data_IF_494734968763
#
_entry.id   IF_494734968763
#
_cell.length_a   1.000
_cell.length_b   1.000
_cell.length_c   1.000
_cell.angle_alpha   90.00
_cell.angle_beta   90.00
_cell.angle_gamma   90.00
#
_symmetry.space_group_name_H-M   'P 1'
#
loop_
_entity.id
_entity.type
_entity.pdbx_description
1 polymer ?
#
# COMPACT_ATOMS: atom_id res chain seq x y z
N UNK A 1 -135.05 72.06 -70.64
CA UNK A 1 -135.75 72.14 -69.27
C UNK A 1 -136.25 70.46 -68.83
N UNK A 2 -135.58 69.41 -69.10
CA UNK A 2 -135.18 68.04 -68.33
C UNK A 2 -134.16 67.62 -68.84
N UNK A 3 -132.73 67.71 -67.90
CA UNK A 3 -131.52 66.90 -67.83
C UNK A 3 -130.25 67.42 -66.52
N UNK A 4 -130.96 68.74 -66.28
CA UNK A 4 -130.04 69.51 -64.87
C UNK A 4 -129.98 68.26 -63.96
N UNK A 5 -131.51 67.84 -63.47
CA UNK A 5 -131.39 67.27 -62.70
C UNK A 5 -130.61 65.91 -62.15
N UNK A 6 -130.46 65.12 -63.52
CA UNK A 6 -129.42 64.21 -63.52
C UNK A 6 -128.48 64.15 -62.82
N UNK A 7 -127.61 65.57 -63.05
CA UNK A 7 -126.70 65.59 -62.95
C UNK A 7 -125.84 65.71 -61.83
N UNK A 8 -126.75 66.95 -61.45
CA UNK A 8 -126.43 66.75 -59.57
C UNK A 8 -126.92 65.86 -58.87
N UNK A 9 -127.73 64.65 -58.99
CA UNK A 9 -127.77 63.65 -58.27
C UNK A 9 -126.58 62.77 -58.83
N UNK A 10 -125.88 62.47 -60.04
CA UNK A 10 -124.89 61.99 -60.22
C UNK A 10 -123.38 62.08 -59.41
N UNK A 11 -123.71 63.61 -59.08
CA UNK A 11 -121.98 64.10 -58.68
C UNK A 11 -122.34 63.41 -56.72
N UNK A 12 -123.61 63.90 -56.59
CA UNK A 12 -123.60 63.65 -55.14
C UNK A 12 -123.55 62.28 -54.60
N UNK A 13 -123.64 61.30 -55.02
CA UNK A 13 -123.73 59.48 -55.20
C UNK A 13 -122.03 59.47 -55.68
N UNK A 14 -121.39 60.07 -56.37
CA UNK A 14 -120.16 59.69 -56.48
C UNK A 14 -119.20 60.83 -55.65
N UNK A 15 -119.60 61.76 -55.30
CA UNK A 15 -118.82 62.22 -54.22
C UNK A 15 -119.02 61.53 -52.27
N UNK A 16 -120.58 61.28 -52.20
CA UNK A 16 -120.78 60.19 -50.97
C UNK A 16 -119.74 58.85 -50.78
N UNK A 17 -119.98 58.34 -52.78
CA UNK A 17 -119.16 57.37 -52.71
C UNK A 17 -117.11 57.38 -52.78
N UNK A 18 -116.85 58.43 -52.82
CA UNK A 18 -115.60 58.84 -52.45
C UNK A 18 -115.41 59.70 -51.00
N UNK A 19 -115.96 60.00 -50.70
CA UNK A 19 -115.89 60.32 -49.21
C UNK A 19 -115.93 58.99 -48.09
N UNK A 20 -117.07 57.92 -48.48
CA UNK A 20 -117.29 56.62 -48.05
C UNK A 20 -115.49 55.61 -48.23
N UNK A 21 -115.20 55.86 -49.20
CA UNK A 21 -113.96 54.81 -49.58
C UNK A 21 -112.53 55.51 -49.10
N UNK A 22 -112.40 56.63 -49.22
CA UNK A 22 -111.13 57.17 -48.87
C UNK A 22 -111.11 57.22 -47.04
N UNK A 23 -112.27 56.97 -46.09
CA UNK A 23 -112.44 56.59 -44.94
C UNK A 23 -112.04 55.16 -44.17
N UNK A 24 -112.00 54.35 -45.53
CA UNK A 24 -112.24 52.51 -45.47
C UNK A 24 -110.63 52.21 -45.72
N UNK A 25 -110.10 53.03 -46.85
CA UNK A 25 -108.85 52.93 -47.18
C UNK A 25 -107.65 53.39 -46.92
N UNK A 26 -107.78 54.64 -46.10
CA UNK A 26 -107.12 55.19 -45.32
C UNK A 26 -106.30 54.63 -44.01
N UNK A 27 -107.57 54.10 -43.05
CA UNK A 27 -107.42 53.25 -41.98
C UNK A 27 -106.92 52.35 -42.23
N UNK A 28 -106.91 51.45 -43.24
CA UNK A 28 -105.96 50.08 -43.49
C UNK A 28 -104.21 50.58 -43.84
N UNK A 29 -104.44 51.82 -44.60
CA UNK A 29 -102.77 52.30 -45.10
C UNK A 29 -102.04 52.62 -43.89
N UNK A 30 -102.45 53.46 -42.82
CA UNK A 30 -101.84 53.75 -41.72
C UNK A 30 -101.34 52.34 -40.48
N UNK A 31 -102.82 52.02 -40.57
CA UNK A 31 -102.36 50.63 -39.73
C UNK A 31 -101.17 49.29 -40.83
N UNK A 32 -101.35 48.98 -41.35
CA UNK A 32 -99.95 48.49 -42.10
C UNK A 32 -98.81 48.88 -42.19
N UNK A 33 -98.56 50.57 -42.44
CA UNK A 33 -97.21 50.76 -42.06
C UNK A 33 -96.72 50.89 -40.66
N UNK A 34 -97.74 51.20 -39.90
CA UNK A 34 -97.39 50.64 -38.19
C UNK A 34 -96.91 49.53 -37.89
N UNK A 35 -97.34 48.26 -38.41
CA UNK A 35 -96.60 47.08 -38.48
C UNK A 35 -96.21 46.57 -39.22
N UNK A 36 -95.49 47.39 -40.53
CA UNK A 36 -94.00 47.43 -40.84
C UNK A 36 -93.08 48.26 -40.07
N UNK A 37 -93.54 49.34 -39.90
CA UNK A 37 -92.40 50.06 -38.56
C UNK A 37 -92.43 48.92 -37.74
N UNK A 38 -93.09 48.49 -37.09
CA UNK A 38 -92.56 47.28 -35.52
C UNK A 38 -91.89 46.54 -36.28
N UNK A 39 -92.24 45.61 -37.39
CA UNK A 39 -91.28 44.44 -37.72
C UNK A 39 -89.76 44.78 -38.27
N UNK A 40 -89.54 45.98 -39.07
CA UNK A 40 -88.32 46.44 -39.23
C UNK A 40 -87.66 46.45 -37.79
N UNK A 41 -88.30 47.14 -36.56
CA UNK A 41 -87.60 47.26 -35.17
C UNK A 41 -87.25 45.64 -34.88
N UNK A 42 -88.30 45.24 -34.65
CA UNK A 42 -87.83 43.83 -34.33
C UNK A 42 -86.87 43.10 -35.19
N UNK A 43 -86.45 43.41 -36.42
CA UNK A 43 -85.49 42.66 -37.46
C UNK A 43 -84.43 43.63 -36.99
N UNK A 44 -84.48 44.79 -37.20
CA UNK A 44 -83.35 45.44 -36.03
C UNK A 44 -82.83 44.82 -34.59
N UNK A 45 -83.80 44.31 -33.95
CA UNK A 45 -82.98 44.28 -32.23
C UNK A 45 -83.26 42.82 -32.68
N UNK A 46 -83.47 41.61 -33.57
CA UNK A 46 -83.14 40.58 -33.62
C UNK A 46 -81.46 40.14 -34.33
N UNK A 47 -81.34 41.39 -35.81
CA UNK A 47 -80.10 41.55 -36.32
C UNK A 47 -78.93 42.36 -34.90
N UNK A 48 -79.19 42.51 -33.71
CA UNK A 48 -77.87 43.32 -32.75
C UNK A 48 -77.87 41.74 -32.74
N UNK A 49 -79.22 41.01 -31.57
CA UNK A 49 -78.98 39.67 -31.22
C UNK A 49 -77.90 39.04 -31.52
N UNK A 50 -78.50 38.40 -33.02
CA UNK A 50 -77.49 37.95 -34.02
C UNK A 50 -75.91 38.14 -33.68
N UNK A 51 -75.68 39.39 -34.07
CA UNK A 51 -73.93 40.00 -33.92
C UNK A 51 -73.43 39.60 -32.61
N UNK A 52 -74.33 39.48 -31.24
CA UNK A 52 -73.93 39.08 -30.05
C UNK A 52 -73.61 38.11 -30.29
N UNK A 53 -74.64 37.45 -30.17
CA UNK A 53 -74.42 35.49 -30.31
C UNK A 53 -73.20 35.39 -31.25
N UNK A 54 -72.73 35.27 -32.52
CA UNK A 54 -71.92 35.57 -33.63
C UNK A 54 -70.62 35.73 -32.58
N UNK A 55 -70.27 37.09 -32.09
CA UNK A 55 -69.11 37.52 -31.35
C UNK A 55 -69.16 36.39 -30.11
N UNK A 56 -70.23 35.61 -29.53
CA UNK A 56 -69.91 34.93 -28.07
C UNK A 56 -69.65 33.52 -28.75
N UNK A 57 -69.78 33.04 -30.03
CA UNK A 57 -69.37 31.81 -30.62
C UNK A 57 -68.04 32.08 -30.76
N UNK A 58 -67.59 33.11 -31.61
CA UNK A 58 -66.35 33.21 -32.00
C UNK A 58 -65.33 33.37 -30.94
N UNK A 59 -65.76 33.81 -29.70
CA UNK A 59 -65.16 33.65 -28.26
C UNK A 59 -64.93 32.09 -27.67
N UNK A 60 -66.02 31.65 -27.85
CA UNK A 60 -66.14 30.31 -27.59
C UNK A 60 -65.26 29.18 -28.18
N UNK A 61 -64.96 29.46 -29.42
CA UNK A 61 -64.49 29.20 -30.64
C UNK A 61 -62.58 28.97 -30.47
N UNK A 62 -62.48 30.28 -30.00
CA UNK A 62 -61.02 30.28 -29.55
C UNK A 62 -60.71 29.99 -27.91
N UNK A 63 -61.35 29.65 -27.37
CA UNK A 63 -61.21 29.02 -25.84
C UNK A 63 -61.15 27.71 -26.58
N UNK A 64 -62.15 27.20 -26.98
CA UNK A 64 -62.09 25.78 -27.24
C UNK A 64 -60.82 25.43 -28.09
N UNK A 65 -60.19 25.93 -28.85
CA UNK A 65 -59.07 25.84 -29.16
C UNK A 65 -57.91 25.80 -28.62
N UNK A 66 -57.58 26.88 -27.60
CA UNK A 66 -56.75 26.90 -26.47
C UNK A 66 -56.75 25.56 -25.50
N UNK A 67 -57.99 25.78 -25.29
CA UNK A 67 -58.55 24.03 -24.29
C UNK A 67 -57.65 22.78 -25.13
N UNK A 68 -57.93 22.84 -26.44
CA UNK A 68 -57.40 21.52 -27.15
C UNK A 68 -55.99 21.13 -27.25
N UNK A 69 -55.18 22.56 -27.38
CA UNK A 69 -53.93 22.67 -27.24
C UNK A 69 -53.33 22.66 -25.69
N UNK A 70 -54.14 22.75 -24.88
CA UNK A 70 -53.60 22.50 -23.59
C UNK A 70 -53.98 21.48 -22.98
N UNK A 71 -54.45 20.15 -23.63
CA UNK A 71 -54.99 18.87 -23.75
C UNK A 71 -53.90 18.09 -24.34
N UNK A 72 -53.43 18.63 -25.94
CA UNK A 72 -52.40 17.98 -26.30
C UNK A 72 -50.83 18.41 -25.76
N UNK A 73 -50.90 19.55 -24.74
CA UNK A 73 -49.62 19.53 -24.25
C UNK A 73 -49.10 18.56 -22.88
N UNK A 74 -50.65 18.58 -22.28
CA UNK A 74 -51.17 17.67 -20.74
C UNK A 74 -50.91 16.02 -20.99
N UNK A 75 -51.25 15.53 -22.74
CA UNK A 75 -51.48 13.91 -23.09
C UNK A 75 -49.63 13.88 -23.55
N UNK A 76 -48.80 14.56 -24.20
CA UNK A 76 -47.66 14.45 -24.23
C UNK A 76 -46.27 14.33 -22.71
N UNK A 77 -46.80 15.41 -21.98
CA UNK A 77 -46.39 15.07 -20.59
C UNK A 77 -46.39 13.89 -19.61
N UNK A 78 -47.66 13.40 -19.82
CA UNK A 78 -48.16 12.34 -19.14
C UNK A 78 -47.80 11.00 -19.89
N UNK A 79 -47.10 11.28 -21.47
CA UNK A 79 -46.93 10.28 -22.01
C UNK A 79 -45.00 10.15 -21.49
N UNK A 80 -44.71 11.30 -21.45
CA UNK A 80 -43.09 11.37 -20.88
C UNK A 80 -42.59 10.71 -19.34
N UNK A 81 -43.88 11.17 -18.40
CA UNK A 81 -43.64 10.76 -17.11
C UNK A 81 -44.42 9.40 -16.84
N UNK A 82 -45.24 8.67 -17.69
CA UNK A 82 -44.77 7.19 -18.15
C UNK A 82 -43.77 6.34 -18.21
N UNK A 83 -42.54 7.16 -19.09
CA UNK A 83 -41.50 6.70 -19.63
C UNK A 83 -40.71 6.77 -18.51
N UNK A 84 -40.63 7.52 -17.75
CA UNK A 84 -40.19 8.24 -16.57
C UNK A 84 -39.78 6.84 -15.64
N UNK A 85 -41.36 7.03 -15.10
CA UNK A 85 -41.77 5.65 -13.94
C UNK A 85 -41.51 4.57 -15.16
N UNK A 86 -41.67 3.95 -15.51
CA UNK A 86 -40.99 2.38 -16.19
C UNK A 86 -39.50 2.69 -15.83
N UNK A 87 -38.81 3.39 -16.54
CA UNK A 87 -37.40 3.43 -15.99
C UNK A 87 -37.10 3.56 -14.76
N UNK A 88 -37.83 3.91 -13.68
CA UNK A 88 -37.79 4.55 -12.08
C UNK A 88 -37.34 3.08 -12.20
N UNK A 89 -38.75 2.00 -12.26
CA UNK A 89 -39.19 0.92 -11.77
C UNK A 89 -38.08 -0.36 -12.48
N UNK A 90 -37.71 0.03 -13.72
CA UNK A 90 -36.24 -0.78 -13.82
C UNK A 90 -34.98 -0.82 -13.19
N UNK A 91 -34.83 0.34 -12.46
CA UNK A 91 -33.71 0.95 -11.92
C UNK A 91 -34.05 0.19 -10.25
N UNK A 92 -34.93 0.76 -9.92
CA UNK A 92 -35.57 -0.16 -8.46
C UNK A 92 -35.73 -1.44 -8.76
N UNK A 93 -35.67 -2.20 -9.64
CA UNK A 93 -35.69 -3.84 -9.56
C UNK A 93 -34.29 -4.28 -9.51
N UNK A 94 -33.37 -3.60 -10.71
CA UNK A 94 -31.86 -3.86 -10.57
C UNK A 94 -31.25 -3.61 -9.07
N UNK A 95 -31.78 -2.49 -8.23
CA UNK A 95 -31.05 -2.30 -7.12
C UNK A 95 -31.12 -3.33 -6.09
N UNK A 96 -32.30 -3.74 -6.31
CA UNK A 96 -33.05 -4.96 -4.98
C UNK A 96 -32.19 -6.45 -5.55
N UNK A 97 -31.79 -6.75 -7.08
CA UNK A 97 -31.21 -7.41 -7.63
C UNK A 97 -29.69 -7.23 -6.51
N UNK A 98 -28.75 -6.13 -6.90
CA UNK A 98 -27.98 -5.63 -6.78
C UNK A 98 -27.13 -5.95 -5.11
N UNK A 99 -28.96 -5.36 -4.21
CA UNK A 99 -29.08 -5.73 -2.52
C UNK A 99 -29.35 -6.96 -2.48
N UNK A 100 -29.90 -8.02 -2.78
CA UNK A 100 -29.78 -9.36 -2.08
C UNK A 100 -28.42 -10.06 -2.78
N UNK A 101 -27.62 -9.61 -3.62
CA UNK A 101 -26.34 -10.14 -3.91
C UNK A 101 -25.15 -10.07 -2.94
N UNK A 102 -25.58 -9.00 -2.20
CA UNK A 102 -24.54 -8.27 -1.46
C UNK A 102 -24.79 -8.35 -0.32
N UNK A 103 -25.80 -8.63 -0.05
CA UNK A 103 -26.86 -9.61 1.23
C UNK A 103 -26.25 -11.07 1.55
N UNK A 104 -25.89 -11.65 0.38
CA UNK A 104 -25.36 -13.02 -0.02
C UNK A 104 -23.93 -13.66 0.14
N UNK A 105 -23.20 -12.28 -0.20
CA UNK A 105 -22.03 -11.94 -0.05
C UNK A 105 -21.40 -11.81 1.33
N UNK A 106 -21.72 -10.56 2.01
CA UNK A 106 -21.73 -10.09 3.63
C UNK A 106 -22.04 -11.64 4.40
N UNK A 107 -23.33 -12.81 4.24
CA UNK A 107 -23.32 -14.24 4.78
C UNK A 107 -22.02 -14.80 4.82
N UNK A 108 -21.28 -15.26 3.38
CA UNK A 108 -20.76 -15.99 3.45
C UNK A 108 -19.47 -15.28 3.86
N UNK A 109 -19.05 -14.07 3.62
CA UNK A 109 -18.10 -13.59 4.70
C UNK A 109 -18.23 -13.90 6.23
N UNK A 110 -19.16 -13.56 6.64
CA UNK A 110 -19.55 -13.58 8.19
C UNK A 110 -19.31 -14.99 8.60
N UNK A 111 -20.08 -15.99 7.81
CA UNK A 111 -19.09 -17.37 7.96
C UNK A 111 -17.99 -17.93 7.96
N UNK A 112 -17.11 -17.29 6.99
CA UNK A 112 -15.77 -17.37 7.08
C UNK A 112 -14.71 -16.64 8.50
N UNK A 113 -15.52 -15.63 8.82
CA UNK A 113 -15.10 -14.94 9.91
C UNK A 113 -15.00 -16.29 11.57
N UNK A 114 -15.89 -16.32 11.41
CA UNK A 114 -16.48 -17.38 12.99
C UNK A 114 -15.73 -18.64 12.63
N UNK A 115 -15.47 -18.91 11.21
CA UNK A 115 -14.35 -20.44 11.05
C UNK A 115 -12.85 -19.72 11.40
N UNK A 116 -12.55 -18.62 10.59
CA UNK A 116 -10.67 -18.09 10.89
C UNK A 116 -11.03 -18.00 12.52
N UNK A 117 -11.77 -17.27 13.01
CA UNK A 117 -11.74 -17.26 14.63
C UNK A 117 -11.85 -18.52 15.58
N UNK A 118 -12.73 -19.48 14.74
CA UNK A 118 -12.25 -21.00 15.70
C UNK A 118 -10.79 -21.62 15.31
N UNK A 119 -10.19 -21.25 14.36
CA UNK A 119 -8.63 -21.88 14.29
C UNK A 119 -7.90 -20.85 14.65
N UNK A 120 -7.96 -19.98 14.56
CA UNK A 120 -7.47 -18.90 15.74
C UNK A 120 -7.03 -19.32 17.15
N UNK A 121 -8.32 -19.20 17.58
CA UNK A 121 -8.20 -20.49 19.02
C UNK A 121 -7.65 -21.48 19.38
N UNK A 122 -7.94 -22.54 18.44
CA UNK A 122 -7.16 -23.46 18.03
C UNK A 122 -5.53 -23.83 18.21
N UNK A 123 -5.32 -22.58 17.38
CA UNK A 123 -3.55 -22.40 17.00
C UNK A 123 -3.39 -21.66 18.35
N UNK A 124 -3.88 -20.51 18.96
CA UNK A 124 -3.48 -20.48 20.50
C UNK A 124 -3.55 -21.29 21.31
N UNK A 125 -4.36 -22.70 21.60
CA UNK A 125 -4.20 -23.35 22.26
C UNK A 125 -3.12 -24.26 22.07
N UNK A 126 -2.82 -24.16 20.87
CA UNK A 126 -1.44 -25.27 20.39
C UNK A 126 -0.29 -24.51 20.70
N UNK A 127 -0.24 -22.92 20.69
CA UNK A 127 1.21 -22.00 21.44
C UNK A 127 1.05 -22.35 22.28
N UNK A 128 0.63 -21.84 23.57
CA UNK A 128 0.65 -22.10 25.20
C UNK A 128 0.56 -23.32 25.13
N UNK A 129 0.70 -24.66 24.66
CA UNK A 129 1.14 -26.11 25.01
C UNK A 129 2.16 -26.06 24.91
N UNK A 130 2.73 -25.54 23.66
CA UNK A 130 4.45 -26.12 22.85
C UNK A 130 5.09 -24.93 24.12
N UNK A 131 4.89 -23.63 24.28
CA UNK A 131 5.55 -22.67 25.13
C UNK A 131 5.92 -23.37 26.52
N UNK A 132 5.02 -24.01 27.38
CA UNK A 132 4.90 -24.70 28.30
C UNK A 132 6.24 -26.33 28.04
N UNK A 133 6.01 -26.62 27.49
CA UNK A 133 6.61 -27.30 26.90
C UNK A 133 8.49 -27.41 26.94
N UNK A 134 8.62 -25.77 26.22
CA UNK A 134 9.65 -25.19 26.02
C UNK A 134 10.49 -25.35 27.53
N UNK A 135 9.45 -24.35 28.28
CA UNK A 135 9.69 -23.62 29.58
C UNK A 135 10.28 -25.39 30.30
N UNK A 136 10.09 -26.30 30.19
CA UNK A 136 10.07 -27.34 30.98
C UNK A 136 11.21 -28.08 30.21
N UNK A 137 11.18 -28.21 28.99
CA UNK A 137 12.79 -28.52 28.64
C UNK A 137 13.76 -27.60 28.75
N UNK A 138 13.67 -26.67 28.98
CA UNK A 138 14.94 -25.04 29.22
C UNK A 138 15.29 -25.75 30.65
N UNK A 139 14.33 -25.64 31.57
CA UNK A 139 14.31 -25.88 32.73
C UNK A 139 15.59 -27.36 32.95
N UNK A 140 14.92 -28.34 32.04
CA UNK A 140 16.03 -29.61 32.26
C UNK A 140 17.28 -29.55 31.86
N UNK A 141 17.35 -28.52 30.53
CA UNK A 141 18.37 -28.56 30.27
C UNK A 141 19.41 -27.54 31.27
N UNK A 142 19.25 -26.85 31.94
CA UNK A 142 19.42 -25.56 33.21
C UNK A 142 20.18 -26.88 34.13
N UNK A 143 19.36 -27.97 34.58
CA UNK A 143 19.47 -28.82 35.47
C UNK A 143 20.60 -29.89 35.50
N UNK A 144 21.03 -30.40 33.70
CA UNK A 144 21.72 -31.13 33.38
C UNK A 144 23.46 -30.39 33.06
N UNK A 145 23.22 -28.91 32.45
CA UNK A 145 24.42 -27.69 32.95
C UNK A 145 24.74 -28.18 34.13
N UNK A 146 24.02 -27.86 35.42
CA UNK A 146 24.54 -27.63 36.59
C UNK A 146 25.45 -29.21 36.79
N UNK A 147 24.66 -30.18 36.53
CA UNK A 147 25.62 -31.41 36.80
C UNK A 147 26.62 -31.75 35.70
N UNK A 148 26.92 -31.17 34.23
CA UNK A 148 28.05 -31.23 34.06
C UNK A 148 29.15 -30.20 34.68
N UNK A 149 28.73 -28.84 35.45
CA UNK A 149 29.43 -28.17 35.79
C UNK A 149 30.49 -28.70 37.48
N UNK A 150 29.41 -29.63 38.02
CA UNK A 150 29.98 -30.05 39.01
C UNK A 150 30.86 -31.56 38.73
N UNK A 151 30.29 -32.14 37.79
CA UNK A 151 31.51 -33.09 36.86
C UNK A 151 33.13 -32.69 36.43
N UNK A 152 32.80 -31.56 35.53
CA UNK A 152 33.90 -31.17 35.30
C UNK A 152 34.84 -30.43 36.45
N UNK A 153 34.28 -30.00 37.91
CA UNK A 153 34.92 -29.22 38.69
C UNK A 153 35.61 -30.82 39.40
N UNK A 154 34.92 -31.95 39.41
CA UNK A 154 35.38 -33.01 39.76
C UNK A 154 36.59 -33.42 38.88
N UNK A 155 36.39 -33.65 37.59
CA UNK A 155 37.43 -33.81 36.64
C UNK A 155 38.68 -32.91 36.61
N UNK A 156 38.54 -31.74 36.58
CA UNK A 156 40.01 -30.88 37.48
C UNK A 156 40.31 -31.27 38.49
N UNK A 157 39.90 -31.25 40.08
CA UNK A 157 40.91 -31.82 40.75
C UNK A 157 40.69 -33.30 40.67
N UNK A 158 40.66 -33.93 39.91
CA UNK A 158 41.16 -35.46 39.46
C UNK A 158 42.90 -35.32 38.89
N UNK A 159 42.40 -34.14 37.86
CA UNK A 159 43.73 -33.63 36.78
C UNK A 159 44.52 -33.14 37.84
N UNK A 160 44.04 -32.13 38.75
CA UNK A 160 45.03 -31.84 40.04
C UNK A 160 45.84 -32.68 40.95
N UNK A 161 45.07 -33.94 41.51
CA UNK A 161 45.51 -35.00 41.96
C UNK A 161 46.50 -35.43 40.94
N UNK A 162 45.86 -36.21 39.64
CA UNK A 162 47.08 -36.58 38.12
C UNK A 162 48.57 -35.91 38.47
N UNK A 163 48.15 -34.65 38.27
CA UNK A 163 49.20 -33.49 38.19
C UNK A 163 50.54 -33.84 39.30
N UNK A 164 49.62 -33.77 40.20
CA UNK A 164 50.52 -33.69 41.89
C UNK A 164 51.73 -34.91 41.76
N UNK A 165 50.57 -36.08 41.21
CA UNK A 165 51.53 -37.14 40.93
C UNK A 165 52.82 -37.46 40.37
N UNK A 166 52.30 -37.37 38.98
CA UNK A 166 53.70 -37.15 38.38
C UNK A 166 54.33 -36.12 37.94
N UNK A 167 54.04 -35.14 38.84
CA UNK A 167 55.20 -34.13 39.32
C UNK A 167 55.86 -34.81 40.05
N UNK A 168 55.49 -35.27 41.49
CA UNK A 168 56.50 -36.02 42.06
C UNK A 168 57.02 -37.32 41.12
N UNK A 169 56.59 -37.46 39.92
CA UNK A 169 57.10 -38.48 38.80
C UNK A 169 58.44 -37.69 37.68
N UNK A 170 58.03 -36.51 37.59
CA UNK A 170 58.94 -36.01 36.79
C UNK A 170 59.66 -34.45 37.38
N UNK A 171 60.85 -34.48 38.22
CA UNK A 171 61.63 -34.00 38.62
C UNK A 171 62.22 -33.90 37.16
N UNK A 172 62.11 -33.52 35.93
CA UNK A 172 63.09 -33.00 35.18
C UNK A 172 62.59 -32.03 34.06
N UNK A 173 62.61 -31.61 33.69
CA UNK A 173 62.87 -29.93 32.34
C UNK A 173 61.40 -29.79 32.37
N UNK A 174 61.59 -28.02 31.89
CA UNK A 174 60.38 -27.08 31.72
C UNK A 174 60.85 -26.59 30.36
N UNK A 175 60.18 -24.98 30.31
CA UNK A 175 59.54 -24.43 29.17
C UNK A 175 59.04 -25.20 28.26
N UNK A 176 57.79 -24.05 27.21
CA UNK A 176 57.68 -22.90 27.50
C UNK A 176 57.30 -22.39 26.50
N UNK A 177 56.03 -22.09 26.09
CA UNK A 177 55.44 -21.70 24.73
C UNK A 177 55.29 -19.69 24.78
N UNK A 178 55.33 -19.69 23.13
CA UNK A 178 55.31 -17.99 23.07
C UNK A 178 53.96 -17.78 22.09
N UNK A 179 53.12 -16.94 21.73
CA UNK A 179 51.98 -17.03 20.51
C UNK A 179 52.85 -15.87 19.38
N UNK A 180 52.34 -16.28 18.55
CA UNK A 180 52.37 -15.53 17.49
C UNK A 180 51.03 -14.94 16.75
N UNK A 181 50.91 -13.83 16.52
CA UNK A 181 49.91 -13.08 15.86
C UNK A 181 48.84 -14.06 14.16
N UNK A 182 48.00 -15.08 14.47
CA UNK A 182 47.37 -15.69 12.97
C UNK A 182 46.20 -14.31 12.77
N UNK A 183 46.25 -14.27 11.16
CA UNK A 183 45.72 -13.16 10.17
C UNK A 183 44.26 -13.51 10.72
N UNK A 184 43.39 -13.12 10.92
CA UNK A 184 42.03 -12.83 10.70
C UNK A 184 41.28 -13.33 9.71
N UNK A 185 40.53 -14.59 9.97
CA UNK A 185 39.64 -14.73 7.98
C UNK A 185 38.98 -14.97 8.20
N UNK A 186 37.95 -14.10 7.09
CA UNK A 186 36.64 -14.07 7.24
C UNK A 186 35.50 -14.24 6.11
N UNK A 187 35.10 -15.30 5.64
CA UNK A 187 34.05 -15.94 4.46
C UNK A 187 33.04 -14.69 5.02
N UNK A 188 32.49 -14.10 4.04
CA UNK A 188 31.69 -13.57 3.46
C UNK A 188 30.71 -14.22 1.98
N UNK A 189 29.36 -14.46 2.79
CA UNK A 189 28.09 -15.04 1.96
C UNK A 189 27.26 -14.41 1.21
N UNK A 190 26.57 -14.25 0.36
CA UNK A 190 25.74 -13.40 0.24
C UNK A 190 25.13 -12.49 -1.17
N UNK A 191 24.78 -10.98 -1.46
CA UNK A 191 24.13 -11.07 -2.81
C UNK A 191 25.07 -9.34 -2.92
N UNK A 192 24.35 -8.85 -3.74
CA UNK A 192 25.23 -7.62 -4.46
C UNK A 192 25.11 -6.18 -3.25
N UNK A 193 24.55 -6.54 -2.54
CA UNK A 193 23.80 -5.44 -1.43
C UNK A 193 24.85 -5.45 -0.30
N UNK A 194 25.75 -6.42 -0.39
CA UNK A 194 26.77 -6.57 0.72
C UNK A 194 28.49 -7.37 0.03
N UNK A 195 28.12 -7.30 -1.21
CA UNK A 195 29.51 -7.79 -1.88
C UNK A 195 30.54 -6.65 -2.13
N UNK A 196 29.94 -5.10 -2.62
CA UNK A 196 30.81 -4.12 -2.57
C UNK A 196 31.62 -3.74 -1.16
N UNK A 197 30.93 -4.11 -0.13
CA UNK A 197 31.56 -3.68 1.19
C UNK A 197 32.69 -5.07 1.62
N UNK A 198 32.07 -6.16 1.70
CA UNK A 198 32.93 -6.92 1.52
C UNK A 198 34.81 -7.38 0.63
N UNK A 199 34.06 -6.51 -0.15
CA UNK A 199 35.37 -6.41 -1.48
C UNK A 199 36.53 -5.06 -0.93
N UNK A 200 36.08 -4.38 0.25
CA UNK A 200 36.94 -3.58 0.36
C UNK A 200 37.50 -3.78 2.11
N UNK A 201 37.48 -4.52 2.47
CA UNK A 201 37.48 -5.33 4.10
C UNK A 201 38.99 -5.03 3.73
N UNK A 202 39.89 -5.63 3.09
CA UNK A 202 41.21 -6.08 3.21
C UNK A 202 41.79 -4.49 2.86
N UNK A 203 41.37 -3.67 1.96
CA UNK A 203 41.83 -2.51 1.89
C UNK A 203 41.70 -1.40 3.29
N UNK A 204 40.60 -1.19 3.98
CA UNK A 204 40.28 -1.03 4.79
C UNK A 204 40.97 -1.13 6.02
N UNK A 205 41.21 -2.89 6.89
CA UNK A 205 41.80 -3.18 7.49
C UNK A 205 43.02 -2.83 7.25
N UNK A 206 43.87 -2.89 6.14
CA UNK A 206 44.94 -2.94 6.10
C UNK A 206 44.95 -0.63 6.78
N UNK A 207 44.23 -0.25 6.28
CA UNK A 207 44.63 0.89 6.91
C UNK A 207 44.20 1.04 8.18
N UNK A 208 44.24 0.41 9.01
CA UNK A 208 44.29 0.24 10.59
C UNK A 208 45.17 -0.73 11.22
N UNK A 209 45.67 -1.10 10.76
CA UNK A 209 47.08 -2.05 10.80
C UNK A 209 46.69 -3.68 11.12
N UNK A 210 45.23 -4.01 10.70
CA UNK A 210 44.82 -5.35 10.85
C UNK A 210 45.05 -6.46 9.93
N UNK A 211 45.59 -7.71 9.49
CA UNK A 211 45.63 -8.31 9.12
C UNK A 211 44.27 -9.34 8.77
N UNK A 212 43.51 -8.86 8.02
CA UNK A 212 42.79 -9.18 7.55
C UNK A 212 42.84 -10.28 6.18
N UNK A 213 42.09 -11.35 5.70
CA UNK A 213 41.68 -11.96 5.05
C UNK A 213 40.55 -13.08 4.69
N UNK A 214 40.23 -12.45 3.04
CA UNK A 214 38.67 -12.93 2.97
C UNK A 214 38.36 -13.73 2.35
N UNK A 215 37.32 -15.10 2.07
CA UNK A 215 36.64 -15.32 0.98
C UNK A 215 35.36 -15.35 0.63
N UNK A 216 35.06 -14.35 -0.72
CA UNK A 216 33.57 -14.17 -0.69
C UNK A 216 32.84 -15.29 -1.69
N UNK A 217 32.03 -15.77 -1.45
CA UNK A 217 31.16 -16.30 -2.22
C UNK A 217 29.59 -15.92 -2.47
N UNK A 218 29.38 -15.39 -3.58
CA UNK A 218 28.58 -14.21 -3.95
C UNK A 218 27.70 -15.14 -5.11
N UNK A 219 26.63 -14.81 -5.03
CA UNK A 219 25.71 -14.95 -6.35
C UNK A 219 24.86 -13.49 -6.34
N UNK A 220 24.38 -12.90 -7.69
CA UNK A 220 23.54 -11.83 -7.72
C UNK A 220 21.96 -12.43 -7.82
N UNK A 221 21.35 -10.71 -7.12
CA UNK A 221 20.01 -10.75 -6.09
C UNK A 221 20.09 -11.77 -5.16
N UNK A 222 18.28 -12.39 -5.31
CA UNK A 222 17.60 -13.22 -4.32
C UNK A 222 18.45 -14.37 -4.30
N UNK A 223 19.52 -15.35 -5.31
CA UNK A 223 20.22 -16.29 -5.77
C UNK A 223 21.57 -16.47 -4.61
N UNK A 224 21.70 -14.94 -4.28
CA UNK A 224 23.14 -15.00 -3.29
C UNK A 224 21.99 -14.81 -1.55
N UNK A 225 21.04 -14.93 -1.71
CA UNK A 225 20.05 -15.32 -0.08
C UNK A 225 20.75 -16.46 0.64
N UNK A 226 20.83 -16.46 2.16
CA UNK A 226 21.13 -17.85 3.16
C UNK A 226 20.25 -19.15 2.34
N UNK A 227 18.91 -18.90 2.05
CA UNK A 227 18.72 -19.80 1.75
C UNK A 227 18.98 -20.27 0.21
N UNK A 228 18.92 -19.47 -1.01
CA UNK A 228 19.66 -20.39 -2.00
C UNK A 228 21.06 -20.33 -2.15
N UNK A 229 21.42 -20.02 -1.17
CA UNK A 229 23.25 -20.60 -1.38
C UNK A 229 23.35 -22.08 -0.97
N UNK A 230 22.16 -21.90 0.11
CA UNK A 230 22.28 -23.66 0.89
C UNK A 230 21.33 -23.98 -0.25
N UNK A 231 20.54 -24.20 -0.99
CA UNK A 231 19.55 -24.90 -1.95
C UNK A 231 20.62 -25.56 -3.07
N UNK A 232 21.48 -24.20 -3.30
CA UNK A 232 22.28 -24.28 -4.63
C UNK A 232 23.52 -25.06 -4.32
N UNK A 233 23.75 -26.40 -4.70
CA UNK A 233 24.79 -27.17 -4.44
C UNK A 233 26.09 -27.05 -4.86
N UNK A 234 26.04 -26.44 -5.66
CA UNK A 234 27.26 -25.81 -6.24
C UNK A 234 28.22 -24.96 -5.21
N UNK A 235 26.79 -23.85 -4.94
CA UNK A 235 27.66 -22.77 -3.86
C UNK A 235 27.51 -23.22 -2.52
N UNK A 236 26.51 -24.26 -2.03
CA UNK A 236 26.88 -25.27 -0.55
C UNK A 236 27.89 -25.77 -0.72
N UNK A 237 28.36 -26.26 -1.74
CA UNK A 237 29.47 -27.01 -1.58
C UNK A 237 30.99 -26.08 -1.45
N UNK A 238 31.24 -25.30 -2.61
CA UNK A 238 32.09 -23.97 -2.28
C UNK A 238 31.94 -23.49 -0.93
N UNK A 239 31.26 -22.88 -0.35
CA UNK A 239 31.31 -22.69 0.99
C UNK A 239 32.21 -23.46 2.14
N UNK A 240 31.00 -24.79 1.77
CA UNK A 240 31.59 -25.96 2.71
C UNK A 240 33.12 -26.14 2.56
N UNK A 241 33.49 -26.09 1.60
CA UNK A 241 35.27 -26.49 1.32
C UNK A 241 35.96 -25.41 2.16
N UNK A 242 35.23 -24.41 2.05
CA UNK A 242 35.73 -22.72 2.68
C UNK A 242 35.95 -23.15 4.72
N UNK A 243 34.97 -23.92 4.83
CA UNK A 243 34.29 -23.74 5.71
C UNK A 243 35.56 -25.29 6.79
N UNK A 244 35.54 -26.13 5.84
CA UNK A 244 36.47 -27.54 6.60
C UNK A 244 37.98 -27.18 5.59
N UNK A 245 38.49 -25.81 5.76
CA UNK A 245 39.52 -25.23 6.20
C UNK A 245 40.00 -24.84 6.89
N UNK A 246 39.43 -25.00 8.24
CA UNK A 246 39.29 -25.11 9.80
C UNK A 246 39.94 -23.58 10.34
N UNK A 247 40.16 -22.55 9.28
CA UNK A 247 40.50 -21.53 9.67
C UNK A 247 39.71 -20.24 9.47
N UNK A 248 38.42 -20.49 9.97
CA UNK A 248 37.28 -18.88 9.78
C UNK A 248 36.97 -18.39 11.12
N UNK A 249 37.42 -17.29 11.18
CA UNK A 249 37.20 -16.42 12.58
C UNK A 249 35.78 -16.01 12.63
N UNK A 250 35.17 -15.57 11.16
CA UNK A 250 33.89 -15.17 11.18
C UNK A 250 32.89 -15.47 9.74
N UNK A 251 32.02 -16.16 9.87
CA UNK A 251 31.02 -15.80 9.08
C UNK A 251 30.11 -14.96 9.29
N UNK A 252 30.35 -14.13 7.58
CA UNK A 252 29.35 -13.10 7.84
C UNK A 252 28.17 -13.32 6.16
N UNK A 253 27.20 -13.36 6.89
CA UNK A 253 25.82 -13.34 6.24
C UNK A 253 24.47 -12.60 5.92
N UNK A 254 24.74 -11.97 4.38
CA UNK A 254 24.27 -11.00 4.58
C UNK A 254 22.67 -11.27 3.77
N UNK A 255 21.99 -10.39 4.99
CA UNK A 255 20.16 -10.65 4.69
C UNK A 255 19.33 -10.31 3.06
N UNK A 256 18.36 -10.91 2.93
CA UNK A 256 17.92 -11.94 3.10
C UNK A 256 17.48 -12.85 2.63
N UNK A 257 16.76 -14.32 2.96
CA UNK A 257 16.02 -15.44 2.71
C UNK A 257 14.93 -15.09 1.74
N UNK A 258 14.17 -15.15 0.86
CA UNK A 258 13.25 -15.00 0.29
C UNK A 258 11.91 -15.64 1.06
N UNK A 259 12.11 -17.15 1.47
CA UNK A 259 11.11 -17.25 2.43
C UNK A 259 11.02 -16.09 3.83
N UNK A 260 12.00 -15.66 4.59
CA UNK A 260 12.10 -14.89 5.88
C UNK A 260 11.53 -13.68 5.41
N UNK A 261 11.65 -13.18 4.38
CA UNK A 261 10.77 -11.76 3.99
C UNK A 261 9.56 -12.27 3.23
N UNK A 262 9.08 -12.83 3.32
CA UNK A 262 7.63 -13.73 2.39
C UNK A 262 6.82 -13.52 3.92
N UNK A 263 7.38 -14.16 5.33
CA UNK A 263 6.91 -14.30 6.39
C UNK A 263 6.79 -13.31 7.79
N UNK A 264 7.43 -12.12 7.14
CA UNK A 264 7.70 -11.15 7.76
C UNK A 264 9.07 -10.91 8.80
N UNK A 265 9.51 -12.10 8.85
CA UNK A 265 10.68 -12.52 9.54
C UNK A 265 10.05 -13.72 10.82
N UNK A 266 8.57 -13.69 10.66
CA UNK A 266 8.32 -14.35 12.11
C UNK A 266 8.54 -16.02 12.56
N UNK A 267 9.23 -16.70 11.21
CA UNK A 267 9.84 -17.47 11.18
C UNK A 267 11.44 -17.56 11.04
N UNK A 268 12.09 -18.23 11.56
CA UNK A 268 13.34 -18.38 11.48
C UNK A 268 14.28 -18.98 9.88
N UNK A 269 15.18 -18.24 9.67
CA UNK A 269 15.70 -18.56 8.18
C UNK A 269 16.58 -20.15 8.25
N UNK A 270 16.01 -21.13 8.15
CA UNK A 270 16.72 -22.85 8.21
C UNK A 270 17.96 -23.03 7.59
N UNK A 271 18.66 -21.70 6.61
CA UNK A 271 19.62 -21.78 5.95
C UNK A 271 20.90 -21.13 6.77
N UNK A 272 20.46 -20.40 7.25
CA UNK A 272 21.19 -19.49 8.44
C UNK A 272 21.85 -20.55 9.63
N UNK A 273 21.02 -21.48 9.79
CA UNK A 273 21.22 -22.43 11.05
C UNK A 273 21.96 -23.64 10.54
N UNK A 274 21.74 -23.86 9.09
CA UNK A 274 22.19 -24.86 8.62
C UNK A 274 23.79 -24.33 7.99
N UNK A 275 24.00 -23.49 7.98
CA UNK A 275 25.56 -22.73 7.91
C UNK A 275 26.08 -22.43 9.24
N UNK A 276 25.24 -21.93 10.05
CA UNK A 276 26.07 -22.10 11.36
C UNK A 276 26.84 -22.72 12.57
N UNK A 277 25.32 -23.73 11.91
CA UNK A 277 26.03 -25.54 12.11
C UNK A 277 27.18 -26.15 11.91
N UNK A 278 27.14 -26.18 10.67
CA UNK A 278 28.26 -26.39 9.74
C UNK A 278 29.87 -25.33 10.27
N UNK A 279 29.32 -24.06 10.30
CA UNK A 279 30.88 -23.23 10.62
C UNK A 279 31.29 -23.90 11.97
N UNK A 280 30.39 -23.61 13.01
CA UNK A 280 30.61 -23.90 14.19
C UNK A 280 31.05 -25.57 14.63
N UNK A 281 30.89 -26.29 13.76
CA UNK A 281 31.37 -28.00 13.55
C UNK A 281 32.85 -27.61 13.50
N UNK A 282 32.95 -26.94 12.40
CA UNK A 282 34.38 -27.32 11.42
C UNK A 282 35.60 -25.86 12.03
N UNK A 283 34.75 -24.98 12.74
CA UNK A 283 35.43 -23.90 13.43
C UNK A 283 34.83 -23.47 14.47
N UNK A 284 35.06 -23.85 15.46
CA UNK A 284 34.78 -23.93 17.08
C UNK A 284 34.17 -22.78 17.52
N UNK A 285 35.13 -21.46 17.44
CA UNK A 285 35.58 -20.08 18.15
C UNK A 285 35.13 -19.13 17.04
N UNK A 286 33.80 -19.71 15.52
CA UNK A 286 33.64 -18.34 14.58
C UNK A 286 32.46 -18.12 15.00
N UNK A 287 32.83 -16.53 14.93
CA UNK A 287 31.91 -15.86 15.02
C UNK A 287 30.84 -15.54 14.49
N UNK A 288 29.15 -15.47 14.23
CA UNK A 288 28.87 -15.65 13.07
C UNK A 288 27.92 -13.73 12.73
N UNK A 289 28.33 -13.49 12.34
CA UNK A 289 27.62 -12.31 11.33
C UNK A 289 26.49 -12.15 10.54
N UNK A 290 25.36 -11.44 11.32
CA UNK A 290 24.29 -11.52 10.18
C UNK A 290 24.06 -9.90 9.52
N UNK A 291 24.46 -9.27 8.46
CA UNK A 291 24.10 -8.38 7.75
C UNK A 291 23.18 -7.55 7.00
N UNK A 292 22.26 -6.74 7.71
CA UNK A 292 21.30 -5.96 7.05
C UNK A 292 20.97 -5.23 6.17
N UNK A 293 20.79 -5.31 5.09
CA UNK A 293 20.78 -4.29 3.93
C UNK A 293 19.79 -2.96 3.80
N UNK A 294 19.60 -2.05 2.92
CA UNK A 294 18.42 -1.30 2.75
C UNK A 294 17.40 -2.28 2.25
N UNK A 295 16.04 -1.41 1.68
CA UNK A 295 14.90 -2.38 0.60
C UNK A 295 15.34 -1.36 -0.88
N UNK A 296 14.93 -2.54 -1.60
CA UNK A 296 14.94 -2.44 -2.71
C UNK A 296 14.50 -1.54 -3.47
N UNK A 297 14.57 -0.56 -4.55
CA UNK A 297 14.13 0.32 -5.62
C UNK A 297 13.96 1.47 -4.90
N UNK A 298 14.71 2.43 -4.27
CA UNK A 298 15.00 3.09 -3.65
C UNK A 298 13.50 4.50 -3.93
N UNK A 299 13.59 4.81 -5.40
CA UNK A 299 12.83 5.82 -6.01
C UNK A 299 11.06 5.16 -5.78
N UNK A 300 10.85 4.55 -5.54
CA UNK A 300 9.23 4.08 -4.86
C UNK A 300 8.95 4.74 -4.07
N UNK A 301 10.05 5.14 -2.83
CA UNK A 301 10.09 5.88 -1.72
C UNK A 301 9.94 7.26 -1.64
N UNK A 302 9.10 8.47 -1.39
CA UNK A 302 9.07 9.63 -1.36
C UNK A 302 10.35 10.56 -0.34
N UNK A 303 10.88 9.84 0.53
CA UNK A 303 11.56 10.23 1.09
C UNK A 303 12.65 9.14 1.66
N UNK A 304 13.42 9.52 2.91
CA UNK A 304 14.24 8.29 3.23
C UNK A 304 13.94 7.52 4.69
N UNK A 305 12.90 8.71 5.34
CA UNK A 305 12.45 8.33 6.32
C UNK A 305 11.69 6.69 6.00
N UNK A 306 10.34 7.18 4.68
CA UNK A 306 9.29 6.30 4.17
C UNK A 306 10.30 5.04 3.55
N UNK A 307 11.23 5.08 3.15
CA UNK A 307 12.78 3.96 2.58
C UNK A 307 13.05 3.03 3.27
N UNK A 308 13.35 3.75 4.85
CA UNK A 308 13.97 2.62 6.17
C UNK A 308 12.69 1.98 6.71
N UNK A 309 11.61 2.77 6.64
CA UNK A 309 10.92 1.93 7.91
C UNK A 309 10.29 0.11 7.42
N UNK A 310 10.20 -0.32 6.54
CA UNK A 310 10.68 -1.52 6.42
C UNK A 310 11.72 -2.37 7.12
N UNK A 311 12.65 -1.68 6.77
CA UNK A 311 14.05 -2.73 6.99
C UNK A 311 14.47 -2.29 8.33
N UNK A 312 13.85 -0.77 8.79
CA UNK A 312 14.07 -0.83 10.60
C UNK A 312 13.47 -1.78 11.34
N UNK A 313 12.03 -2.17 10.90
CA UNK A 313 11.23 -3.39 11.28
C UNK A 313 11.67 -4.60 11.25
N UNK A 314 12.56 -5.18 10.28
CA UNK A 314 12.95 -5.80 9.54
C UNK A 314 14.47 -6.20 10.10
N UNK A 315 14.96 -5.59 10.98
CA UNK A 315 16.34 -5.44 11.31
C UNK A 315 15.89 -5.95 13.15
N UNK A 316 14.73 -5.38 13.50
CA UNK A 316 14.63 -6.11 15.14
C UNK A 316 13.73 -7.43 15.15
N UNK A 317 13.70 -7.70 13.78
CA UNK A 317 13.75 -9.12 13.68
C UNK A 317 14.29 -9.99 13.46
N UNK A 318 15.37 -9.60 12.79
CA UNK A 318 16.73 -10.28 12.71
C UNK A 318 17.24 -10.06 13.59
N UNK A 319 17.73 -9.06 14.39
CA UNK A 319 18.10 -9.08 15.88
C UNK A 319 17.59 -10.26 16.82
N UNK A 320 15.97 -10.53 16.87
CA UNK A 320 15.53 -11.40 17.42
C UNK A 320 15.68 -13.12 17.16
N UNK A 321 16.09 -13.03 15.51
CA UNK A 321 16.50 -14.51 14.88
C UNK A 321 17.78 -14.52 15.76
N UNK A 322 18.89 -13.65 15.35
CA UNK A 322 20.29 -13.74 15.89
C UNK A 322 20.37 -14.17 17.35
N UNK A 323 18.96 -13.91 18.17
CA UNK A 323 19.54 -14.26 19.91
C UNK A 323 19.16 -15.42 20.05
N UNK A 324 18.24 -16.25 19.30
CA UNK A 324 17.55 -17.40 18.91
C UNK A 324 18.51 -17.89 18.49
N UNK A 325 19.26 -17.97 17.19
CA UNK A 325 20.55 -18.95 17.03
C UNK A 325 21.81 -18.68 17.79
N UNK A 326 22.10 -18.04 18.17
CA UNK A 326 22.89 -17.45 19.46
C UNK A 326 22.52 -18.34 20.75
N UNK A 327 21.44 -18.97 20.93
CA UNK A 327 20.97 -19.35 22.40
C UNK A 327 20.80 -21.10 21.55
N UNK A 328 20.80 -21.62 20.74
CA UNK A 328 20.46 -22.52 20.16
C UNK A 328 21.79 -23.25 20.16
N UNK A 329 22.74 -22.20 19.89
CA UNK A 329 24.58 -22.83 19.21
C UNK A 329 25.21 -22.82 20.88
N UNK A 330 24.32 -23.18 21.76
CA UNK A 330 25.62 -22.87 23.01
C UNK A 330 25.43 -21.43 23.67
N UNK A 331 25.51 -20.79 23.49
CA UNK A 331 25.24 -19.08 23.56
C UNK A 331 26.53 -18.80 21.96
N UNK A 332 26.57 -19.31 21.06
CA UNK A 332 27.68 -19.02 20.08
C UNK A 332 27.70 -17.33 19.73
N UNK A 333 28.88 -16.55 19.54
CA UNK A 333 28.43 -15.27 19.09
C UNK A 333 28.15 -15.11 18.05
N UNK A 334 26.62 -14.30 17.97
CA UNK A 334 26.12 -14.33 16.85
C UNK A 334 25.63 -12.49 17.35
N UNK A 335 26.23 -11.69 16.30
CA UNK A 335 26.35 -10.35 16.28
C UNK A 335 25.27 -10.07 14.68
N UNK A 336 24.43 -9.08 15.13
CA UNK A 336 24.32 -8.24 13.78
C UNK A 336 24.23 -7.21 13.79
N UNK A 337 24.39 -6.52 12.11
CA UNK A 337 24.45 -4.86 12.36
C UNK A 337 24.02 -4.74 11.16
N UNK A 338 23.86 -2.99 10.76
CA UNK A 338 22.83 -3.04 9.65
C UNK A 338 23.54 -1.80 9.38
N UNK A 339 24.13 -2.53 7.73
CA UNK A 339 25.09 -1.56 6.85
C UNK A 339 24.01 -0.65 5.86
N UNK A 340 22.66 -0.86 5.95
CA UNK A 340 21.36 0.08 5.70
C UNK A 340 21.59 1.34 5.97
N UNK A 341 21.45 1.15 7.42
CA UNK A 341 21.60 2.75 8.23
C UNK A 341 22.75 3.78 7.31
N UNK A 342 24.04 3.37 7.04
CA UNK A 342 24.76 4.32 6.30
C UNK A 342 24.37 4.92 4.92
N UNK A 343 23.04 4.35 4.45
CA UNK A 343 22.72 4.69 3.13
C UNK A 343 21.38 5.18 3.57
N UNK A 344 20.96 5.05 4.71
CA UNK A 344 19.54 5.62 5.30
C UNK A 344 19.90 7.15 5.82
N UNK A 345 21.54 7.20 5.99
CA UNK A 345 21.77 8.65 6.63
C UNK A 345 21.84 9.58 5.70
N UNK A 346 22.86 8.87 4.74
CA UNK A 346 23.56 9.92 3.42
C UNK A 346 22.19 10.18 2.65
N UNK A 347 21.21 9.26 2.62
CA UNK A 347 19.63 9.78 2.24
C UNK A 347 19.13 11.01 2.37
N UNK A 348 18.90 10.68 3.95
CA UNK A 348 18.66 12.54 4.74
C UNK A 348 19.52 13.75 4.24
N UNK A 349 20.90 13.02 4.85
CA UNK A 349 21.91 14.14 4.29
C UNK A 349 21.55 15.13 2.76
N UNK A 350 21.02 14.23 1.84
CA UNK A 350 21.10 14.10 0.60
C UNK A 350 19.72 15.36 0.38
N UNK A 351 18.69 15.13 0.85
CA UNK A 351 17.25 15.32 1.47
C UNK A 351 17.53 16.35 2.10
N UNK A 352 17.91 16.66 2.67
CA UNK A 352 18.21 18.34 3.53
C UNK A 352 19.18 18.70 2.77
N UNK A 353 19.99 18.73 1.79
CA UNK A 353 20.81 19.89 1.08
C UNK A 353 22.31 20.05 1.85
N UNK A 354 22.47 18.38 3.12
CA UNK A 354 23.78 18.43 3.82
C UNK A 354 24.96 17.76 3.24
N UNK A 355 24.68 17.20 1.54
CA UNK A 355 25.92 15.81 1.19
C UNK A 355 25.74 16.50 -0.12
N UNK A 356 26.94 17.08 -0.20
CA UNK A 356 27.84 18.32 -1.32
C UNK A 356 28.76 17.24 -2.23
N UNK A 357 28.83 15.88 -2.09
CA UNK A 357 29.45 14.91 -2.29
C UNK A 357 28.77 14.49 -3.51
N UNK A 358 27.28 14.15 -3.58
CA UNK A 358 26.65 13.53 -4.41
C UNK A 358 25.90 14.67 -4.92
N UNK A 359 25.84 14.74 -6.43
CA UNK A 359 24.79 15.65 -7.11
C UNK A 359 23.42 15.11 -7.44
N UNK A 360 23.16 14.01 -7.65
CA UNK A 360 21.58 13.06 -7.62
C UNK A 360 21.63 11.99 -7.01
N UNK A 361 19.93 11.52 -6.35
CA UNK A 361 20.10 10.83 -5.97
C UNK A 361 20.59 8.97 -6.63
N UNK A 362 20.69 8.84 -7.58
CA UNK A 362 20.49 7.64 -8.58
C UNK A 362 21.26 8.31 -10.01
N UNK A 363 22.94 7.84 -10.21
CA UNK A 363 23.76 8.09 -11.14
C UNK A 363 24.84 7.12 -11.21
N UNK A 364 25.91 7.62 -11.31
CA UNK A 364 27.13 7.08 -11.50
C UNK A 364 27.75 7.00 -9.88
N UNK A 365 28.50 5.80 -9.81
CA UNK A 365 28.85 5.55 -8.50
C UNK A 365 29.94 6.94 -8.22
N UNK A 366 30.57 7.54 -8.68
CA UNK A 366 31.02 8.67 -7.97
C UNK A 366 30.33 9.75 -7.50
N UNK A 367 29.28 9.77 -7.88
CA UNK A 367 28.31 11.41 -7.46
C UNK A 367 27.00 11.01 -6.75
N UNK A 368 26.30 9.82 -6.81
CA UNK A 368 25.21 9.20 -6.64
C UNK A 368 25.52 8.45 -5.61
N UNK A 369 23.74 8.28 -4.67
CA UNK A 369 23.84 7.31 -3.41
C UNK A 369 23.65 5.94 -4.35
N UNK A 370 22.62 5.97 -5.33
CA UNK A 370 22.31 4.54 -5.91
C UNK A 370 22.95 4.62 -7.27
N UNK A 371 23.52 3.39 -7.85
CA UNK A 371 23.74 3.20 -9.36
C UNK A 371 22.88 2.80 -9.82
N UNK A 372 22.22 2.64 -9.98
CA UNK A 372 21.03 1.82 -10.57
C UNK A 372 19.62 1.85 -9.94
N UNK A 373 18.22 1.47 -10.73
CA UNK A 373 17.05 1.15 -10.28
C UNK A 373 16.76 0.35 -9.12
N UNK A 374 17.53 -0.85 -9.37
CA UNK A 374 17.69 -1.53 -7.62
C UNK A 374 17.98 -1.20 -6.72
N UNK A 375 18.43 -0.03 -6.51
CA UNK A 375 19.39 0.50 -5.37
C UNK A 375 20.58 0.01 -5.09
N UNK A 376 21.68 -0.05 -5.80
CA UNK A 376 22.89 -0.77 -5.61
C UNK A 376 23.77 0.55 -5.19
N UNK A 377 24.80 0.37 -4.36
CA UNK A 377 25.05 1.58 -3.51
C UNK A 377 26.25 2.29 -4.70
N UNK A 378 25.92 3.66 -4.60
CA UNK A 378 27.31 4.69 -5.07
C UNK A 378 28.36 4.92 -4.07
N UNK A 379 29.47 5.01 -4.08
CA UNK A 379 30.88 4.72 -3.48
C UNK A 379 31.14 5.40 -1.99
N UNK A 380 30.34 6.65 -2.02
CA UNK A 380 30.04 7.26 -0.25
C UNK A 380 29.54 6.01 0.57
N UNK A 381 28.42 5.67 0.12
CA UNK A 381 27.44 4.61 0.67
C UNK A 381 28.28 3.73 0.94
N UNK A 382 29.45 3.01 0.18
CA UNK A 382 30.31 1.48 0.18
C UNK A 382 30.78 1.95 1.12
N UNK A 383 31.90 2.99 0.96
CA UNK A 383 33.03 3.57 2.12
C UNK A 383 31.90 3.53 3.52
N UNK A 384 31.44 4.73 3.75
CA UNK A 384 30.65 4.68 4.69
C UNK A 384 30.11 3.25 5.47
N UNK A 385 29.69 2.04 4.55
CA UNK A 385 29.44 1.46 5.23
C UNK A 385 30.34 0.30 5.63
N UNK A 386 31.58 0.56 4.86
CA UNK A 386 32.78 -0.27 5.12
C UNK A 386 32.88 -0.11 6.31
N UNK A 387 33.22 1.07 6.76
CA UNK A 387 33.56 1.57 8.23
C UNK A 387 32.50 0.89 9.48
N UNK A 388 31.23 0.65 9.01
CA UNK A 388 30.43 -0.22 10.03
C UNK A 388 30.66 -1.47 9.57
N UNK A 389 30.49 -2.17 9.03
CA UNK A 389 31.43 -3.09 8.89
C UNK A 389 32.74 -3.61 9.17
N UNK A 390 33.83 -2.68 9.49
CA UNK A 390 34.90 -2.90 10.20
C UNK A 390 34.65 -2.77 11.30
N UNK A 391 33.69 -1.60 12.14
CA UNK A 391 33.15 -1.59 13.58
C UNK A 391 32.07 -3.26 13.90
N UNK A 392 31.46 -3.59 13.16
CA UNK A 392 30.95 -4.84 13.65
C UNK A 392 31.87 -6.27 13.88
N UNK A 393 32.81 -6.46 12.36
CA UNK A 393 33.65 -7.46 12.71
C UNK A 393 34.79 -7.36 13.41
N UNK A 394 35.61 -6.05 13.45
CA UNK A 394 36.61 -5.52 13.97
C UNK A 394 36.64 -5.26 15.39
N UNK A 395 35.54 -4.61 15.52
CA UNK A 395 35.44 -3.48 16.60
C UNK A 395 36.18 -2.36 16.48
N UNK A 396 36.66 -1.93 15.29
CA UNK A 396 36.97 -0.74 15.16
C UNK A 396 36.33 0.40 15.11
N UNK A 397 36.22 1.51 15.56
CA UNK A 397 35.96 2.95 15.79
C UNK A 397 36.35 3.66 14.64
N UNK A 398 34.97 3.89 13.59
CA UNK A 398 35.09 4.66 13.22
C UNK A 398 36.25 6.27 12.76
N UNK A 399 36.46 6.23 13.94
CA UNK A 399 37.37 7.59 13.77
C UNK A 399 38.93 7.15 13.83
N UNK A 400 38.75 6.04 14.26
CA UNK A 400 40.73 5.33 14.49
C UNK A 400 41.04 5.53 12.75
N UNK A 401 40.72 5.62 11.60
CA UNK A 401 40.96 5.38 10.53
C UNK A 401 40.92 6.96 9.99
N UNK A 402 42.13 6.89 8.92
CA UNK A 402 42.99 7.85 8.61
C UNK A 402 41.63 9.13 7.54
N UNK A 403 41.71 10.49 7.77
CA UNK A 403 41.15 10.85 6.74
C UNK A 403 40.67 10.37 5.28
N UNK A 404 39.15 10.23 4.62
CA UNK A 404 39.01 10.11 3.63
C UNK A 404 38.88 11.36 3.16
N UNK A 405 39.97 11.78 1.92
CA UNK A 405 40.38 13.15 1.51
C UNK A 405 39.72 12.93 -0.16
N UNK A 406 38.82 12.13 -0.43
CA UNK A 406 37.78 11.56 -1.62
C UNK A 406 36.64 12.27 -1.38
N UNK A 407 36.11 12.98 -0.07
CA UNK A 407 35.18 12.93 0.14
C UNK A 407 35.12 14.43 1.00
N UNK A 408 34.35 15.30 1.00
CA UNK A 408 34.03 16.54 1.44
C UNK A 408 33.41 16.14 2.96
N UNK A 409 32.46 15.16 3.03
CA UNK A 409 31.37 14.76 4.37
C UNK A 409 32.57 14.05 4.81
N UNK A 410 33.14 14.12 6.25
CA UNK A 410 33.92 13.23 6.74
C UNK A 410 32.64 11.87 7.38
N UNK A 411 32.90 10.86 6.55
CA UNK A 411 32.06 9.54 6.47
C UNK A 411 32.53 8.78 7.77
N UNK A 412 33.68 9.36 8.67
CA UNK A 412 34.26 8.81 9.70
C UNK A 412 32.68 9.03 10.91
N UNK A 413 32.89 10.14 10.43
CA UNK A 413 31.56 11.01 11.80
C UNK A 413 30.33 10.59 11.49
N UNK A 414 30.08 10.53 10.62
CA UNK A 414 28.89 9.41 9.95
C UNK A 414 28.72 8.22 10.15
N UNK A 415 29.66 7.43 9.97
CA UNK A 415 29.80 6.25 10.68
C UNK A 415 29.27 6.11 12.20
N UNK A 416 30.06 7.06 12.62
CA UNK A 416 30.40 7.16 14.17
C UNK A 416 28.89 7.31 14.94
N UNK A 417 28.45 8.50 14.26
CA UNK A 417 26.75 9.05 14.91
C UNK A 417 26.02 8.07 14.35
N UNK A 418 25.86 6.94 13.24
CA UNK A 418 25.21 6.01 13.47
C UNK A 418 25.45 4.93 14.06
N UNK A 419 26.05 4.50 14.99
CA UNK A 419 26.87 3.55 16.05
C UNK A 419 26.73 4.01 17.50
N UNK A 420 26.17 5.39 17.54
CA UNK A 420 26.41 6.22 18.88
C UNK A 420 24.66 6.12 19.20
N UNK A 421 24.23 6.26 18.16
CA UNK A 421 22.29 6.52 18.61
C UNK A 421 21.62 5.06 19.08
N UNK A 422 22.51 3.81 19.00
CA UNK A 422 22.12 2.57 19.99
C UNK A 422 21.44 2.06 19.15
N UNK A 423 21.76 1.29 18.10
CA UNK A 423 20.99 0.49 17.73
C UNK A 423 21.10 -1.46 18.25
#
# INVERSE_FOLDING_TARGET
>A
MFSWAKTTACLLVILMISISLSGCIGSNETQLEAEIADNNQIISDNNLVITELEAEVENLSNLLTVANSNIDNLEQEHSSLTADLILMNNRQNVSEASIKALEQQIFQLEYALVENKSIKNSLQSQLDVVTNSLVEANQQIANLTTELMLANATISTLQEQIAELNAQLNETTNDGENTQDDPYNVLYIGHSFGRPFASQMEDFAALVGIDHNQSIVFSGGDSGSPEELWENVGRRTEIMEILDGGSIDTLVMICCSPSWQADYGLNDDDAVWNFTSYALQQNPNTRIGLAMPWEDFPLQFDNASEHRDLTDRGYNMWMNMAGRLSSDFNNADVFTFYHGEAMYELRHMYEEGNLSDVSQLMGSSENSLFTDQKGHAGQIVIDTGTLLWMAAIHNIEPNSFPEFDDWETDIRIVAQNILSEGN
#
